data_IF_614531757788
#
_entry.id   IF_614531757788
#
_cell.length_a   1.000
_cell.length_b   1.000
_cell.length_c   1.000
_cell.angle_alpha   90.00
_cell.angle_beta   90.00
_cell.angle_gamma   90.00
#
_symmetry.space_group_name_H-M   'P 1'
#
loop_
_entity.id
_entity.type
_entity.pdbx_description
1 polymer ?
#
# COMPACT_ATOMS: atom_id res chain seq x y z
N UNK A 1 -7.26 -19.16 12.36
CA UNK A 1 -8.27 -19.07 11.93
C UNK A 1 -7.43 -17.70 10.74
N UNK A 2 -6.80 -17.89 9.47
CA UNK A 2 -6.22 -16.56 9.18
C UNK A 2 -7.56 -15.94 8.30
N UNK A 3 -8.05 -15.04 8.86
CA UNK A 3 -8.70 -14.06 7.84
C UNK A 3 -8.33 -13.78 6.66
N UNK A 4 -8.33 -14.63 5.61
CA UNK A 4 -7.90 -13.91 4.14
C UNK A 4 -8.86 -12.97 4.16
N UNK A 5 -8.67 -11.86 4.16
CA UNK A 5 -9.00 -10.55 3.53
C UNK A 5 -8.93 -11.00 2.16
N UNK A 6 -9.99 -11.24 1.36
CA UNK A 6 -10.15 -11.03 -0.01
C UNK A 6 -9.69 -9.61 -0.41
N UNK A 7 -8.69 -9.08 -1.00
CA UNK A 7 -8.61 -7.47 -1.52
C UNK A 7 -10.09 -7.03 -2.33
N UNK A 8 -10.71 -5.90 -2.61
CA UNK A 8 -11.45 -5.32 -3.49
C UNK A 8 -10.46 -5.28 -4.83
N UNK A 9 -11.76 -5.56 -5.68
CA UNK A 9 -10.83 -5.23 -6.95
C UNK A 9 -10.03 -3.94 -7.14
N UNK A 10 -10.33 -2.65 -6.91
CA UNK A 10 -9.26 -1.90 -6.79
C UNK A 10 -8.16 -1.92 -5.53
N UNK A 11 -8.13 -2.82 -4.98
CA UNK A 11 -6.88 -2.68 -4.02
C UNK A 11 -5.95 -3.80 -4.98
N UNK A 12 -6.77 -4.88 -5.38
CA UNK A 12 -6.07 -6.05 -6.13
C UNK A 12 -5.53 -5.02 -7.47
N UNK A 13 -6.39 -4.33 -8.30
CA UNK A 13 -5.71 -4.14 -9.29
C UNK A 13 -4.46 -2.62 -9.07
N UNK A 14 -4.41 -2.06 -7.93
CA UNK A 14 -3.28 -1.27 -7.23
C UNK A 14 -2.04 -1.83 -6.90
N UNK A 15 -2.12 -3.03 -6.56
CA UNK A 15 -1.05 -3.98 -6.38
C UNK A 15 -0.01 -4.21 -7.96
N UNK A 16 1.23 -3.91 -7.68
CA UNK A 16 2.15 -3.99 -8.38
C UNK A 16 1.85 -2.79 -9.36
N UNK A 17 1.48 -1.84 -9.17
CA UNK A 17 1.18 -1.00 -9.90
C UNK A 17 2.54 0.12 -9.66
N UNK A 18 2.91 1.05 -10.43
CA UNK A 18 3.91 2.39 -9.99
C UNK A 18 3.64 3.17 -8.92
N UNK A 19 4.28 3.56 -8.02
CA UNK A 19 4.05 4.28 -6.91
C UNK A 19 3.69 5.86 -7.17
N UNK A 20 3.94 6.22 -7.98
CA UNK A 20 3.25 7.28 -8.75
C UNK A 20 1.71 6.98 -9.02
N UNK A 21 1.21 6.04 -9.42
CA UNK A 21 -0.48 5.66 -9.73
C UNK A 21 -1.21 6.16 -8.16
N UNK A 22 -2.11 7.12 -8.44
CA UNK A 22 -2.72 7.57 -7.70
C UNK A 22 -3.65 6.00 -6.64
N UNK A 23 -3.82 6.57 -5.08
CA UNK A 23 -4.73 5.91 -4.39
C UNK A 23 -6.16 5.88 -4.74
N UNK A 24 -6.89 5.04 -5.17
CA UNK A 24 -7.86 5.03 -5.01
C UNK A 24 -8.85 5.38 -3.78
N UNK A 25 -10.18 6.17 -3.65
CA UNK A 25 -10.52 6.82 -2.90
C UNK A 25 -11.04 6.31 -1.67
N UNK A 26 -10.73 4.65 -1.55
CA UNK A 26 -11.36 3.93 -0.06
C UNK A 26 -9.96 3.41 0.56
N UNK A 27 -8.74 4.27 -0.31
CA UNK A 27 -7.22 3.72 1.01
C UNK A 27 -7.27 5.47 1.34
N UNK A 28 -7.32 5.05 3.00
CA UNK A 28 -7.21 6.36 4.08
C UNK A 28 -5.24 5.75 4.28
N UNK A 29 -4.64 6.74 4.39
CA UNK A 29 -3.33 7.14 5.04
C UNK A 29 -3.10 7.20 6.36
N UNK A 30 -2.59 5.74 6.58
CA UNK A 30 -2.18 5.17 8.02
C UNK A 30 -0.79 6.06 8.51
N UNK A 31 -0.03 5.95 7.62
CA UNK A 31 0.97 6.33 8.17
C UNK A 31 1.79 6.22 7.26
N UNK A 32 3.15 7.36 7.42
CA UNK A 32 4.79 7.94 6.46
C UNK A 32 5.75 7.33 7.38
N UNK A 33 6.58 6.61 6.20
CA UNK A 33 7.80 6.41 6.58
C UNK A 33 8.85 7.24 5.85
N UNK A 34 9.53 8.18 6.70
CA UNK A 34 10.87 9.06 6.63
C UNK A 34 12.09 8.49 6.28
N UNK A 35 13.02 9.19 5.08
CA UNK A 35 14.23 8.62 5.38
C UNK A 35 14.80 10.15 4.94
N UNK A 36 15.69 10.57 5.69
CA UNK A 36 16.58 11.87 5.44
C UNK A 36 15.69 13.14 4.90
N UNK A 37 14.64 13.28 5.55
CA UNK A 37 13.62 14.30 5.46
C UNK A 37 12.83 14.18 4.21
N UNK A 38 12.69 12.90 3.70
CA UNK A 38 11.97 12.98 2.35
C UNK A 38 10.87 11.47 2.52
N UNK A 39 9.96 11.90 2.37
CA UNK A 39 8.81 10.26 2.47
C UNK A 39 9.51 9.27 1.46
N UNK A 40 9.74 8.31 2.05
CA UNK A 40 10.40 7.18 2.00
C UNK A 40 9.39 5.91 1.28
N UNK A 41 8.21 5.94 2.47
CA UNK A 41 7.11 5.41 2.06
C UNK A 41 5.71 5.72 2.67
N UNK A 42 4.86 5.01 2.25
CA UNK A 42 3.45 5.59 2.72
C UNK A 42 2.51 4.10 2.78
N UNK A 43 1.89 3.79 3.98
CA UNK A 43 1.19 2.78 4.79
C UNK A 43 -0.54 3.16 4.55
N UNK A 44 -1.45 2.37 3.92
CA UNK A 44 -2.99 2.74 3.81
C UNK A 44 -3.91 1.81 4.45
N UNK A 45 -4.75 1.59 4.81
CA UNK A 45 -5.38 0.83 5.18
C UNK A 45 -7.12 1.30 4.46
N UNK A 46 -7.07 0.11 3.16
CA UNK A 46 -8.54 0.54 2.96
C UNK A 46 -9.79 0.16 3.74
N UNK A 47 -10.81 1.45 3.22
CA UNK A 47 -12.18 1.39 4.53
C UNK A 47 -12.89 0.34 3.50
N UNK A 48 -12.86 -0.40 2.56
CA UNK A 48 -13.50 -0.90 1.63
C UNK A 48 -13.69 -2.33 2.38
N UNK A 49 -12.38 -2.90 2.34
CA UNK A 49 -11.52 -4.51 2.70
C UNK A 49 -11.06 -4.81 3.74
N UNK A 50 -10.80 -3.38 4.40
CA UNK A 50 -9.31 -3.57 5.39
C UNK A 50 -8.27 -3.88 5.28
N UNK A 51 -7.94 -4.18 4.05
CA UNK A 51 -6.52 -4.44 3.65
C UNK A 51 -5.82 -3.70 3.67
N UNK A 52 -4.49 -3.59 3.34
CA UNK A 52 -3.14 -2.62 4.29
C UNK A 52 -2.34 -2.86 3.06
N UNK A 53 -2.08 -1.47 2.35
CA UNK A 53 -1.54 -1.21 1.25
C UNK A 53 -0.33 -0.17 1.59
N UNK A 54 1.00 -0.59 1.16
CA UNK A 54 1.75 0.45 0.93
C UNK A 54 2.96 1.16 -0.44
N UNK A 55 3.01 2.03 -0.45
CA UNK A 55 3.93 2.41 -1.33
C UNK A 55 5.36 2.61 -0.95
N UNK A 56 5.99 2.22 -2.11
CA UNK A 56 7.56 2.72 -1.92
C UNK A 56 7.77 3.94 -2.30
N UNK A 57 8.41 4.87 -2.23
CA UNK A 57 8.51 6.70 -3.12
C UNK A 57 9.92 6.53 -2.93
N UNK A 58 10.79 5.95 -2.15
CA UNK A 58 12.37 6.45 -2.41
C UNK A 58 13.42 4.81 -2.64
N UNK A 59 14.64 5.07 -3.38
CA UNK A 59 15.24 3.80 -3.72
C UNK A 59 14.76 3.34 -5.39
N UNK A 60 15.11 2.40 -5.62
CA UNK A 60 15.35 1.69 -7.13
C UNK A 60 13.81 2.11 -7.81
N UNK A 61 13.33 2.65 -8.97
CA UNK A 61 12.16 3.14 -9.65
C UNK A 61 11.58 1.75 -9.42
N UNK A 62 12.41 0.83 -10.43
CA UNK A 62 11.56 -0.75 -10.47
C UNK A 62 11.42 -1.50 -8.92
N UNK A 63 11.64 -0.70 -8.30
CA UNK A 63 10.99 -0.72 -6.42
C UNK A 63 9.78 -0.21 -6.16
N UNK A 64 9.43 1.12 -6.77
CA UNK A 64 8.55 1.77 -6.06
C UNK A 64 7.22 1.29 -6.48
N UNK A 65 6.90 0.43 -5.95
CA UNK A 65 5.39 -0.17 -6.42
C UNK A 65 4.46 -0.18 -5.28
N UNK A 66 3.21 -0.36 -5.36
CA UNK A 66 2.55 -0.53 -4.58
C UNK A 66 2.34 -1.91 -4.26
N UNK A 67 2.31 -2.20 -2.79
CA UNK A 67 2.28 -3.69 -2.69
C UNK A 67 1.25 -3.57 -1.44
N UNK A 68 0.49 -5.13 -1.74
CA UNK A 68 -0.75 -5.66 -1.00
C UNK A 68 0.23 -6.31 0.56
N UNK A 69 -0.02 -5.67 2.24
CA UNK A 69 0.32 -6.01 2.96
C UNK A 69 -0.61 -7.18 3.75
N UNK A 70 -1.17 -7.78 2.95
CA UNK A 70 -1.86 -8.96 3.38
C UNK A 70 -1.61 -8.85 5.15
N UNK A 71 -2.40 -8.62 6.42
CA UNK A 71 -2.00 -8.72 7.44
C UNK A 71 -1.55 -9.65 8.09
N UNK A 72 -0.42 -10.35 7.94
CA UNK A 72 0.53 -11.92 8.05
C UNK A 72 1.68 -11.40 8.33
N UNK A 73 2.16 -10.22 8.35
CA UNK A 73 3.95 -9.75 8.77
C UNK A 73 3.64 -9.41 10.28
N UNK A 74 4.28 -10.49 10.97
CA UNK A 74 4.26 -9.89 12.43
C UNK A 74 5.20 -11.40 13.06
#
# INVERSE_FOLDING_TARGET
MELWIQPCAACANLHGQPSLADPHDELLLDGVDWQEGQRAAEKYTCARCSGVMGRVLMGKPARQLWTLMNAGQH
#
